data_IF_057241607396
#
_entry.id   IF_057241607396
#
_cell.length_a   1.000
_cell.length_b   1.000
_cell.length_c   1.000
_cell.angle_alpha   90.00
_cell.angle_beta   90.00
_cell.angle_gamma   90.00
#
_symmetry.space_group_name_H-M   'P 1'
#
loop_
_entity.id
_entity.type
_entity.pdbx_description
1 polymer ?
#
# COMPACT_ATOMS: atom_id res chain seq x y z
N UNK A 1 -6.56 5.04 0.70
CA UNK A 1 -7.30 4.45 -0.20
C UNK A 1 -8.61 5.11 0.60
N UNK A 2 -9.46 5.02 -0.08
CA UNK A 2 -11.24 5.58 0.41
C UNK A 2 -11.93 4.27 0.50
N UNK A 3 -12.70 3.80 1.55
CA UNK A 3 -13.43 2.92 1.28
C UNK A 3 -15.39 3.41 1.87
N UNK A 4 -16.27 3.01 0.94
CA UNK A 4 -17.18 3.09 1.04
C UNK A 4 -17.81 3.24 2.52
N UNK A 5 -17.44 2.35 3.76
CA UNK A 5 -17.98 2.34 4.21
C UNK A 5 -17.56 3.48 5.21
N UNK A 6 -16.72 4.90 4.31
CA UNK A 6 -16.49 5.61 5.32
C UNK A 6 -15.69 5.80 6.30
N UNK A 7 -14.06 4.99 5.84
CA UNK A 7 -13.31 5.33 6.14
C UNK A 7 -11.96 5.37 5.35
N UNK A 8 -11.43 6.15 5.35
CA UNK A 8 -9.77 6.86 5.07
C UNK A 8 -8.82 5.92 5.59
N UNK A 9 -7.69 5.39 4.41
CA UNK A 9 -6.93 4.51 5.13
C UNK A 9 -5.77 5.48 4.32
N UNK A 10 -4.55 5.38 4.93
CA UNK A 10 -3.10 6.62 4.99
C UNK A 10 -2.64 5.51 5.57
N UNK A 11 -0.92 5.74 4.43
CA UNK A 11 0.53 5.16 5.45
C UNK A 11 0.16 6.26 6.87
N UNK A 12 0.98 5.11 8.08
CA UNK A 12 0.98 6.00 8.85
C UNK A 12 2.30 5.74 9.31
N UNK A 13 2.83 7.04 9.77
CA UNK A 13 4.20 7.30 10.10
C UNK A 13 5.29 6.82 10.52
N UNK A 14 6.35 6.67 9.95
CA UNK A 14 7.44 5.50 10.76
C UNK A 14 8.45 6.63 11.04
N UNK A 15 9.01 6.16 11.69
CA UNK A 15 10.71 6.41 11.85
C UNK A 15 11.70 5.78 11.31
N UNK A 16 12.42 6.98 10.72
CA UNK A 16 13.90 6.16 10.00
C UNK A 16 14.60 5.34 11.08
N UNK A 17 13.93 4.78 11.89
CA UNK A 17 14.85 3.77 12.23
C UNK A 17 15.31 2.11 11.33
N UNK A 18 16.18 1.46 11.49
CA UNK A 18 16.89 0.85 10.77
C UNK A 18 17.62 -0.45 11.73
N UNK A 19 16.83 -2.01 12.17
CA UNK A 19 15.57 -2.22 11.42
C UNK A 19 14.65 -2.00 11.09
N UNK A 20 13.25 -1.43 9.88
CA UNK A 20 12.22 -0.96 10.45
C UNK A 20 11.28 -2.50 11.35
N UNK A 21 9.82 -2.02 11.01
CA UNK A 21 8.84 -3.15 11.44
C UNK A 21 8.65 -3.98 9.76
N UNK A 22 8.58 -5.01 10.25
CA UNK A 22 8.04 -5.97 9.37
C UNK A 22 6.40 -5.51 8.37
N UNK A 23 5.37 -4.89 9.47
CA UNK A 23 4.32 -4.56 9.26
C UNK A 23 4.39 -2.89 9.46
N UNK A 24 4.20 -2.36 7.82
CA UNK A 24 3.97 -0.97 7.82
C UNK A 24 2.87 -0.36 9.07
N UNK A 25 2.47 0.47 9.58
CA UNK A 25 1.63 0.78 10.37
C UNK A 25 0.46 1.54 9.04
N UNK A 26 -0.53 1.38 9.10
CA UNK A 26 -1.82 2.05 8.32
C UNK A 26 -2.89 2.60 9.50
N UNK A 27 -2.13 3.98 9.21
CA UNK A 27 -3.64 5.10 9.53
C UNK A 27 -5.06 5.14 9.12
N UNK A 28 -6.07 5.33 10.00
CA UNK A 28 -7.08 5.12 9.30
C UNK A 28 -8.37 6.13 10.69
N UNK A 29 -8.82 7.03 9.62
CA UNK A 29 -9.79 7.70 10.11
C UNK A 29 -11.12 7.64 9.71
N UNK A 30 -12.07 8.14 9.82
CA UNK A 30 -13.68 8.22 9.13
C UNK A 30 -13.37 9.40 8.27
N UNK A 31 -14.36 9.53 7.48
CA UNK A 31 -14.57 10.59 6.67
C UNK A 31 -16.14 10.63 6.39
N UNK A 32 -16.86 11.80 6.30
CA UNK A 32 -18.22 11.79 6.04
C UNK A 32 -19.07 11.51 5.10
N UNK A 33 -19.87 11.21 4.19
CA UNK A 33 -20.78 11.11 3.12
C UNK A 33 -20.08 12.34 2.50
N UNK A 34 -20.52 13.72 2.56
CA UNK A 34 -20.15 14.89 2.53
C UNK A 34 -18.53 15.30 2.16
N UNK A 35 -17.62 14.54 2.26
CA UNK A 35 -16.08 14.14 2.10
C UNK A 35 -16.06 13.30 1.10
N UNK A 36 -16.64 12.60 0.94
CA UNK A 36 -16.57 10.96 -0.16
C UNK A 36 -16.89 12.10 -1.45
N UNK A 37 -18.33 12.70 -1.31
CA UNK A 37 -18.56 13.36 -2.73
C UNK A 37 -17.79 14.13 -2.78
N UNK A 38 -16.68 15.16 -2.15
CA UNK A 38 -16.40 16.37 -3.05
C UNK A 38 -15.19 15.37 -3.69
N UNK A 39 -14.43 14.34 -3.22
CA UNK A 39 -13.61 13.05 -3.65
C UNK A 39 -14.01 13.01 -4.50
N UNK A 40 -15.42 12.54 -5.21
CA UNK A 40 -15.66 11.70 -5.99
C UNK A 40 -15.78 13.04 -7.23
N UNK A 41 -16.31 13.95 -7.22
CA UNK A 41 -16.22 15.20 -7.03
C UNK A 41 -15.14 15.92 -8.32
N UNK A 42 -13.81 15.61 -7.74
CA UNK A 42 -12.54 16.12 -7.99
C UNK A 42 -12.27 15.20 -8.96
N UNK A 43 -12.44 14.11 -8.20
CA UNK A 43 -12.71 12.77 -9.57
C UNK A 43 -13.12 13.33 -10.93
N UNK A 44 -14.52 13.51 -10.82
CA UNK A 44 -15.26 13.77 -12.02
C UNK A 44 -14.56 14.61 -12.72
N UNK A 45 -13.69 15.92 -12.12
CA UNK A 45 -13.65 17.50 -12.93
C UNK A 45 -12.23 17.03 -13.74
N UNK A 46 -11.88 15.70 -12.83
CA UNK A 46 -10.81 15.56 -13.50
C UNK A 46 -10.52 14.52 -14.43
N UNK A 47 -11.61 13.89 -15.10
CA UNK A 47 -12.10 12.81 -15.84
C UNK A 47 -12.03 11.51 -15.82
N UNK A 48 -11.95 11.61 -14.08
CA UNK A 48 -11.27 9.80 -13.77
C UNK A 48 -13.06 8.93 -13.44
N UNK A 49 -13.86 9.36 -13.85
CA UNK A 49 -14.99 8.69 -13.63
C UNK A 49 -15.65 8.29 -15.71
N UNK A 50 -14.39 8.05 -15.81
CA UNK A 50 -14.53 7.59 -17.40
C UNK A 50 -13.59 6.63 -17.61
N UNK A 51 -14.04 5.95 -19.12
CA UNK A 51 -12.64 4.93 -19.27
C UNK A 51 -11.46 5.77 -19.31
N UNK A 52 -10.19 5.01 -19.21
CA UNK A 52 -8.92 5.15 -18.99
C UNK A 52 -8.36 5.86 -20.30
N UNK A 53 -7.76 7.52 -20.35
CA UNK A 53 -7.31 7.96 -21.91
C UNK A 53 -5.71 6.97 -22.03
N UNK A 54 -5.25 7.07 -23.03
CA UNK A 54 -3.67 6.23 -22.83
C UNK A 54 -2.74 7.58 -22.00
N UNK A 55 -2.06 6.92 -21.06
CA UNK A 55 -0.98 7.67 -20.70
C UNK A 55 0.31 6.99 -20.60
N UNK A 56 0.72 6.58 -21.68
CA UNK A 56 1.71 6.47 -22.94
C UNK A 56 2.45 7.70 -22.72
N UNK A 57 3.83 7.62 -22.55
CA UNK A 57 4.69 8.47 -22.67
C UNK A 57 5.95 7.85 -23.22
N UNK A 58 7.20 8.79 -24.19
CA UNK A 58 8.36 8.13 -24.31
C UNK A 58 9.06 8.43 -23.13
N UNK A 59 9.23 7.48 -22.16
CA UNK A 59 9.81 7.75 -20.92
C UNK A 59 10.34 5.96 -20.76
N UNK A 60 11.71 6.05 -20.41
CA UNK A 60 12.37 4.90 -19.85
C UNK A 60 12.99 4.95 -19.12
N UNK A 61 12.22 5.25 -17.46
CA UNK A 61 12.80 5.50 -16.37
C UNK A 61 13.02 3.92 -16.09
N UNK A 62 13.85 3.18 -15.64
CA UNK A 62 14.17 1.88 -15.43
C UNK A 62 13.73 1.51 -14.29
N UNK A 63 13.04 0.16 -13.59
CA UNK A 63 12.18 -0.34 -12.54
C UNK A 63 11.20 1.33 -11.54
N UNK A 64 11.43 1.83 -12.59
CA UNK A 64 9.62 2.86 -12.38
C UNK A 64 8.37 2.02 -11.81
N UNK A 65 7.50 2.32 -10.71
CA UNK A 65 6.42 1.58 -10.75
C UNK A 65 5.59 2.67 -11.69
N UNK A 66 4.37 1.74 -11.89
CA UNK A 66 2.74 1.99 -12.15
C UNK A 66 2.47 2.87 -10.84
N UNK A 67 1.32 4.06 -11.02
CA UNK A 67 0.74 4.53 -9.84
C UNK A 67 -0.90 3.78 -10.71
N UNK A 68 -1.51 3.25 -9.58
CA UNK A 68 -3.17 3.23 -10.06
C UNK A 68 -3.82 3.80 -9.49
N UNK A 69 -4.66 3.92 -9.76
CA UNK A 69 -6.19 5.18 -9.19
C UNK A 69 -7.38 3.85 -9.73
N UNK A 70 -8.04 3.61 -8.47
CA UNK A 70 -9.28 2.77 -9.19
C UNK A 70 -10.36 3.05 -8.23
N UNK A 71 -11.31 3.67 -8.80
CA UNK A 71 -12.37 3.97 -8.39
C UNK A 71 -13.84 3.29 -8.54
N UNK A 72 -14.73 2.88 -7.60
CA UNK A 72 -15.78 2.35 -7.90
C UNK A 72 -16.65 2.87 -7.13
N UNK A 73 -17.82 3.12 -8.03
CA UNK A 73 -19.13 3.40 -7.87
C UNK A 73 -20.08 2.77 -8.12
N UNK A 74 -21.68 3.08 -7.77
CA UNK A 74 -22.80 2.64 -8.51
C UNK A 74 -23.18 2.65 -9.80
N UNK A 75 -22.13 3.54 -10.32
CA UNK A 75 -22.56 3.32 -11.99
C UNK A 75 -21.41 2.72 -12.46
N UNK A 76 -20.14 2.29 -11.68
CA UNK A 76 -19.09 1.63 -12.23
C UNK A 76 -17.83 1.68 -11.85
N UNK A 77 -16.53 0.68 -12.38
CA UNK A 77 -15.18 0.91 -11.77
C UNK A 77 -14.64 1.73 -12.82
N UNK A 78 -13.35 2.44 -12.79
CA UNK A 78 -12.35 3.00 -13.25
C UNK A 78 -11.49 2.81 -13.01
N UNK A 79 -10.12 1.78 -13.28
CA UNK A 79 -9.06 2.03 -13.43
C UNK A 79 -7.83 2.75 -14.31
N UNK A 80 -7.26 3.79 -13.54
CA UNK A 80 -6.26 4.78 -14.11
C UNK A 80 -5.00 4.30 -13.83
N UNK A 81 -4.22 4.31 -14.39
CA UNK A 81 -2.38 3.64 -14.65
C UNK A 81 -1.88 3.89 -15.19
N UNK A 82 -0.42 4.80 -14.64
CA UNK A 82 0.44 5.81 -15.42
C UNK A 82 1.56 5.07 -14.91
N UNK A 83 2.61 4.57 -15.45
CA UNK A 83 3.92 4.25 -15.44
C UNK A 83 4.82 5.38 -15.50
N UNK A 84 5.46 5.12 -13.91
CA UNK A 84 6.33 7.14 -13.57
C UNK A 84 5.78 7.79 -13.47
N UNK A 85 4.86 8.02 -12.81
CA UNK A 85 3.61 9.50 -12.93
C UNK A 85 4.30 9.97 -11.44
N UNK A 86 4.52 11.26 -11.99
CA UNK A 86 5.35 12.09 -11.03
C UNK A 86 6.63 11.81 -11.11
N UNK A 87 7.72 11.41 -11.72
CA UNK A 87 8.64 11.31 -11.16
C UNK A 87 9.62 12.34 -12.31
N UNK A 88 9.84 12.99 -12.90
CA UNK A 88 9.71 13.99 -13.77
C UNK A 88 9.38 15.21 -13.17
N UNK A 89 9.98 16.56 -12.87
CA UNK A 89 9.92 17.32 -12.23
C UNK A 89 9.91 19.08 -13.43
N UNK A 90 9.08 19.89 -13.17
CA UNK A 90 9.05 21.44 -13.74
C UNK A 90 10.52 21.77 -13.36
N UNK A 91 10.95 23.49 -14.05
CA UNK A 91 11.79 23.90 -13.51
C UNK A 91 12.14 24.35 -11.93
N UNK A 92 10.78 24.29 -11.24
CA UNK A 92 10.63 24.11 -9.50
C UNK A 92 11.15 23.20 -9.03
N UNK A 93 11.60 22.33 -9.43
CA UNK A 93 11.40 20.80 -8.33
C UNK A 93 10.71 19.89 -8.28
N UNK A 94 9.03 20.69 -8.71
CA UNK A 94 7.91 20.13 -8.31
C UNK A 94 7.54 18.70 -9.28
N UNK A 95 7.03 18.23 -9.25
CA UNK A 95 6.98 16.84 -9.92
C UNK A 95 5.62 17.80 -11.02
N UNK A 96 5.94 17.28 -12.26
CA UNK A 96 5.12 17.59 -13.41
C UNK A 96 5.05 16.92 -14.59
N UNK A 97 4.20 16.70 -14.96
CA UNK A 97 3.78 15.72 -16.04
C UNK A 97 3.77 16.26 -17.76
N UNK A 98 3.90 15.37 -18.36
CA UNK A 98 4.04 15.99 -20.25
C UNK A 98 2.98 15.90 -20.94
N UNK A 99 1.72 15.05 -20.04
CA UNK A 99 0.51 15.30 -21.38
C UNK A 99 -0.35 15.47 -20.05
N UNK A 100 -1.59 16.53 -20.76
CA UNK A 100 -3.12 16.88 -19.63
C UNK A 100 -3.14 15.53 -19.27
N UNK A 101 -3.55 14.61 -19.42
CA UNK A 101 -4.30 13.31 -18.72
C UNK A 101 -3.23 13.19 -17.38
N UNK A 102 -2.21 13.04 -18.12
CA UNK A 102 -0.92 12.66 -16.98
C UNK A 102 -0.92 13.60 -15.77
N UNK A 103 -0.88 14.77 -15.99
CA UNK A 103 -1.13 15.84 -15.41
C UNK A 103 -2.37 15.84 -14.30
N UNK A 104 -3.41 15.58 -14.80
CA UNK A 104 -4.55 15.09 -14.19
C UNK A 104 -4.29 14.14 -13.45
N UNK A 105 -4.08 13.03 -14.13
CA UNK A 105 -3.91 11.82 -12.78
C UNK A 105 -3.03 12.28 -11.46
N UNK A 106 -1.50 13.30 -11.75
CA UNK A 106 -1.22 13.41 -10.61
C UNK A 106 -1.37 14.13 -9.88
N UNK A 107 -2.52 15.21 -10.40
CA UNK A 107 -2.86 16.43 -9.50
C UNK A 107 -4.19 15.44 -8.39
N UNK A 108 -4.91 14.82 -9.03
CA UNK A 108 -5.92 13.77 -8.31
C UNK A 108 -5.26 13.29 -6.91
N UNK A 109 -3.93 12.53 -7.26
CA UNK A 109 -3.10 11.79 -6.85
C UNK A 109 -2.35 12.42 -5.38
N UNK A 110 -1.69 13.22 -5.76
CA UNK A 110 -1.47 14.46 -5.16
C UNK A 110 -2.63 14.88 -4.15
N UNK A 111 -3.32 15.35 -4.50
CA UNK A 111 -5.12 15.81 -3.71
C UNK A 111 -5.10 14.74 -2.72
N UNK A 112 -5.12 13.25 -3.38
CA UNK A 112 -5.77 12.49 -2.41
C UNK A 112 -4.65 12.05 -0.97
N UNK A 113 -3.29 12.18 -1.43
CA UNK A 113 -2.61 11.85 -0.37
C UNK A 113 -2.85 13.17 0.83
N UNK A 114 -3.34 14.56 0.15
CA UNK A 114 -3.50 15.60 1.69
C UNK A 114 -5.25 15.27 1.20
N UNK A 115 -5.72 14.58 1.85
CA UNK A 115 -7.21 14.00 2.30
C UNK A 115 -8.31 15.33 2.76
N UNK A 116 -7.65 16.47 3.40
CA UNK A 116 -7.91 17.44 4.30
C UNK A 116 -7.91 18.45 3.08
N UNK A 117 -6.62 18.39 2.21
CA UNK A 117 -7.41 19.81 1.34
C UNK A 117 -8.68 19.12 0.18
N UNK A 118 -8.89 18.21 0.11
CA UNK A 118 -10.30 17.43 -0.77
C UNK A 118 -10.86 17.66 -0.16
N UNK A 119 -11.26 16.81 1.21
CA UNK A 119 -12.70 16.45 1.43
C UNK A 119 -12.44 17.65 2.78
N UNK A 120 -11.75 18.43 2.85
CA UNK A 120 -12.29 19.75 3.77
C UNK A 120 -11.86 18.47 5.65
N UNK A 121 -10.93 19.65 6.20
CA UNK A 121 -10.90 19.34 8.02
C UNK A 121 -11.71 18.69 8.87
N UNK A 122 -13.61 19.20 8.61
CA UNK A 122 -14.39 19.31 9.30
C UNK A 122 -14.90 17.58 8.62
N UNK A 123 -14.52 17.67 7.78
CA UNK A 123 -14.93 15.84 7.46
C UNK A 123 -14.31 14.50 7.46
N UNK A 124 -13.09 14.86 8.29
CA UNK A 124 -12.36 13.96 8.74
C UNK A 124 -12.75 13.73 10.27
N UNK A 125 -12.40 13.00 10.47
CA UNK A 125 -11.82 12.03 12.19
C UNK A 125 -10.58 12.13 12.71
N UNK A 126 -10.87 12.13 13.78
CA UNK A 126 -9.29 11.96 14.37
C UNK A 126 -8.30 10.31 13.80
N UNK A 127 -7.04 10.31 13.51
CA UNK A 127 -6.61 9.40 12.96
C UNK A 127 -6.50 8.49 14.17
N UNK A 128 -6.25 7.22 13.94
CA UNK A 128 -5.84 5.75 14.36
C UNK A 128 -5.14 5.34 13.87
N UNK A 129 -4.18 4.01 14.22
CA UNK A 129 -3.64 3.14 13.97
C UNK A 129 -5.01 1.95 13.61
N UNK A 130 -5.08 1.63 12.68
CA UNK A 130 -5.55 0.20 11.75
C UNK A 130 -4.70 -1.28 12.27
N UNK A 131 -6.14 -1.70 13.32
CA UNK A 131 -5.45 -3.04 13.59
C UNK A 131 -6.37 -3.70 11.85
N UNK A 132 -5.39 -4.68 11.26
CA UNK A 132 -6.22 -5.71 10.29
C UNK A 132 -6.84 -6.57 11.17
N UNK A 133 -8.41 -7.16 10.64
CA UNK A 133 -8.70 -8.43 10.87
C UNK A 133 -7.84 -9.66 10.33
N UNK A 134 -7.26 -9.68 9.27
CA UNK A 134 -6.52 -10.62 8.18
C UNK A 134 -5.23 -9.73 7.85
N UNK A 135 -4.16 -10.56 7.20
CA UNK A 135 -2.82 -10.44 6.69
C UNK A 135 -2.61 -11.34 5.40
N UNK A 136 -2.38 -10.57 4.80
CA UNK A 136 -2.03 -11.02 3.36
C UNK A 136 -0.03 -11.21 3.29
N UNK A 137 0.38 -11.82 2.81
CA UNK A 137 1.89 -12.24 2.90
C UNK A 137 2.51 -12.65 1.67
N UNK A 138 3.76 -12.87 1.22
CA UNK A 138 4.23 -13.54 0.70
C UNK A 138 5.32 -13.77 1.28
N UNK A 139 6.26 -15.32 1.08
CA UNK A 139 7.34 -15.90 1.76
C UNK A 139 8.45 -16.31 0.26
N UNK A 140 9.75 -15.33 0.78
CA UNK A 140 11.12 -15.35 0.15
C UNK A 140 11.46 -16.56 0.80
N UNK A 141 11.93 -17.88 0.27
CA UNK A 141 13.18 -18.25 0.51
C UNK A 141 14.25 -17.48 0.66
N UNK A 142 15.53 -17.65 1.59
CA UNK A 142 16.43 -17.42 1.55
C UNK A 142 17.46 -18.23 2.09
N UNK A 143 18.68 -18.17 1.39
CA UNK A 143 20.07 -19.29 2.20
C UNK A 143 20.28 -18.57 3.36
N UNK A 144 20.64 -19.36 4.50
CA UNK A 144 21.00 -18.44 5.96
C UNK A 144 22.37 -18.12 5.67
N UNK A 145 23.50 -18.83 4.71
CA UNK A 145 24.64 -18.58 5.02
C UNK A 145 24.60 -16.63 3.83
N UNK A 146 24.20 -15.95 3.39
CA UNK A 146 23.24 -14.76 2.66
C UNK A 146 23.47 -14.03 4.28
N UNK A 147 22.76 -14.24 5.21
CA UNK A 147 23.37 -13.36 6.23
C UNK A 147 24.97 -13.10 6.82
N UNK A 148 25.72 -13.90 6.80
CA UNK A 148 27.02 -13.37 6.75
C UNK A 148 27.40 -12.30 6.27
N UNK A 149 28.10 -11.37 7.22
CA UNK A 149 28.53 -10.02 6.52
C UNK A 149 27.25 -8.60 6.81
N UNK A 150 26.24 -9.41 6.99
CA UNK A 150 25.45 -8.37 7.80
C UNK A 150 25.21 -7.67 8.96
N UNK A 151 24.94 -6.29 9.14
CA UNK A 151 25.03 -5.80 10.53
C UNK A 151 24.04 -4.22 10.82
N UNK A 152 23.03 -4.51 11.36
CA UNK A 152 22.63 -5.69 11.75
C UNK A 152 22.18 -7.09 11.26
N UNK A 153 22.84 -7.99 11.97
CA UNK A 153 22.18 -9.65 11.32
C UNK A 153 21.01 -9.88 11.28
N UNK A 154 20.42 -10.60 10.58
CA UNK A 154 18.98 -10.92 10.65
C UNK A 154 18.39 -12.26 12.00
N UNK A 155 17.85 -12.09 12.44
CA UNK A 155 17.17 -12.89 13.94
C UNK A 155 16.35 -14.12 12.93
N UNK A 156 16.72 -15.20 12.82
CA UNK A 156 15.81 -16.26 12.46
C UNK A 156 14.91 -16.64 13.52
N UNK A 157 13.78 -16.90 13.94
CA UNK A 157 12.63 -16.96 14.32
C UNK A 157 12.18 -18.24 14.09
N UNK A 158 11.18 -19.23 14.79
CA UNK A 158 10.27 -20.73 14.56
C UNK A 158 8.93 -19.89 13.85
N UNK A 159 8.68 -20.32 12.51
CA UNK A 159 6.96 -19.75 12.13
C UNK A 159 6.34 -20.97 12.68
N UNK A 160 5.37 -20.00 13.21
CA UNK A 160 4.46 -20.70 14.11
C UNK A 160 3.90 -21.77 13.53
N UNK A 161 3.66 -23.22 14.26
CA UNK A 161 3.03 -24.20 13.85
C UNK A 161 1.65 -23.77 13.72
N UNK A 162 0.93 -23.17 14.44
CA UNK A 162 -0.66 -22.19 14.72
C UNK A 162 -1.19 -21.64 13.72
N UNK A 163 0.02 -21.39 12.94
CA UNK A 163 -0.75 -20.45 11.99
C UNK A 163 -1.75 -21.29 10.71
N UNK A 164 -0.88 -22.62 10.52
CA UNK A 164 -1.55 -23.45 9.66
C UNK A 164 -1.18 -23.33 8.26
N UNK A 165 -0.01 -22.42 7.83
CA UNK A 165 0.43 -21.89 6.76
C UNK A 165 1.82 -22.63 6.62
N UNK A 166 1.79 -23.08 5.69
CA UNK A 166 3.11 -24.32 4.66
C UNK A 166 3.31 -22.19 3.74
N UNK A 167 4.89 -22.08 4.47
CA UNK A 167 5.44 -20.61 3.36
C UNK A 167 5.71 -21.32 2.26
N UNK A 168 6.73 -22.14 2.05
CA UNK A 168 7.22 -23.11 0.63
C UNK A 168 5.89 -22.63 -0.17
N UNK A 169 4.26 -22.17 0.16
CA UNK A 169 3.31 -22.42 -0.77
C UNK A 169 2.96 -20.55 -0.97
N UNK A 170 3.34 -19.86 0.01
CA UNK A 170 3.15 -18.19 -0.29
C UNK A 170 4.05 -17.69 -1.11
N UNK A 171 4.34 -18.33 -2.44
CA UNK A 171 5.40 -17.50 -3.07
C UNK A 171 4.73 -16.19 -3.94
N UNK A 172 3.52 -15.93 -3.95
CA UNK A 172 2.67 -15.42 -4.67
C UNK A 172 1.88 -14.70 -3.76
N UNK A 173 1.25 -15.14 -2.76
CA UNK A 173 0.03 -14.49 -1.88
C UNK A 173 -0.27 -15.73 -0.76
N UNK A 174 -0.30 -15.46 0.12
CA UNK A 174 -1.17 -16.19 1.23
C UNK A 174 -2.18 -15.28 2.02
N UNK A 175 -3.15 -15.80 2.54
CA UNK A 175 -4.01 -15.02 3.99
C UNK A 175 -3.72 -15.73 5.28
N UNK A 176 -4.17 -14.95 6.21
CA UNK A 176 -3.68 -15.15 7.22
C UNK A 176 -4.93 -14.34 8.39
N UNK A 177 -5.71 -14.78 9.52
CA UNK A 177 -6.15 -14.08 10.21
C UNK A 177 -5.21 -13.68 11.33
N UNK A 178 -5.84 -12.32 11.53
CA UNK A 178 -5.08 -11.38 12.57
C UNK A 178 -5.00 -12.42 13.72
N UNK A 179 -6.12 -13.36 14.22
CA UNK A 179 -6.15 -14.11 15.31
C UNK A 179 -4.60 -15.03 15.23
N UNK A 180 -4.39 -15.66 14.03
CA UNK A 180 -3.45 -16.73 13.87
C UNK A 180 -1.55 -15.82 13.97
N UNK A 181 -1.86 -15.01 13.41
CA UNK A 181 -0.30 -14.16 12.84
C UNK A 181 -0.48 -12.99 13.37
N UNK A 182 -1.07 -12.48 14.40
CA UNK A 182 -0.84 -10.97 14.20
C UNK A 182 0.68 -10.12 15.15
N UNK A 183 0.26 -11.02 16.25
CA UNK A 183 1.50 -11.34 16.60
C UNK A 183 2.50 -11.12 16.30
N UNK A 184 2.63 -12.39 15.68
CA UNK A 184 3.74 -12.89 15.30
C UNK A 184 4.68 -11.35 14.33
N UNK A 185 3.69 -10.66 14.02
CA UNK A 185 4.21 -9.61 12.73
C UNK A 185 4.06 -8.39 13.62
N UNK A 186 3.30 -8.02 14.62
CA UNK A 186 3.25 -6.84 15.44
C UNK A 186 5.07 -6.77 16.22
N UNK A 187 5.40 -7.91 16.50
CA UNK A 187 6.83 -7.75 16.96
C UNK A 187 7.97 -8.09 16.14
N UNK A 188 7.73 -8.20 14.85
CA UNK A 188 8.84 -8.71 13.37
C UNK A 188 9.14 -6.98 13.31
N UNK A 189 10.74 -7.50 12.99
CA UNK A 189 10.93 -6.60 12.03
C UNK A 189 11.69 -7.00 10.36
N UNK A 190 12.34 -5.42 9.52
CA UNK A 190 12.60 -6.40 8.42
C UNK A 190 13.47 -7.22 8.56
N UNK A 191 14.52 -7.25 9.24
CA UNK A 191 15.58 -8.02 9.80
C UNK A 191 14.69 -9.62 10.61
N UNK A 192 13.69 -9.69 11.05
CA UNK A 192 13.01 -10.79 11.23
C UNK A 192 12.67 -12.09 10.21
N UNK A 193 13.85 -12.87 10.15
CA UNK A 193 14.00 -14.42 9.23
C UNK A 193 12.88 -15.53 9.68
N UNK A 194 12.15 -16.47 9.03
CA UNK A 194 11.21 -17.18 10.10
C UNK A 194 11.58 -18.88 9.29
N UNK A 195 11.96 -19.59 10.27
CA UNK A 195 12.15 -20.86 9.96
C UNK A 195 10.85 -21.81 9.47
N UNK A 196 10.94 -22.58 8.83
CA UNK A 196 10.04 -23.93 8.88
C UNK A 196 10.62 -25.16 8.12
N UNK A 197 11.29 -26.11 9.40
CA UNK A 197 11.45 -27.36 9.08
C UNK A 197 12.52 -26.93 8.61
N UNK A 198 13.33 -27.80 7.28
CA UNK A 198 15.23 -26.96 7.68
C UNK A 198 15.00 -25.32 6.20
N UNK A 199 13.97 -24.79 5.67
CA UNK A 199 13.92 -23.72 5.11
C UNK A 199 14.33 -22.74 6.23
N UNK A 200 14.49 -21.11 5.43
CA UNK A 200 14.28 -19.90 6.02
C UNK A 200 13.89 -19.12 5.06
N UNK A 201 12.91 -17.86 5.51
CA UNK A 201 11.93 -17.43 4.61
C UNK A 201 11.71 -15.98 5.24
N UNK A 202 11.74 -15.18 4.25
CA UNK A 202 12.33 -13.45 4.98
C UNK A 202 10.72 -13.29 4.29
N UNK A 203 9.27 -12.77 5.26
CA UNK A 203 7.91 -12.27 4.51
C UNK A 203 8.20 -10.76 4.42
N UNK A 204 7.11 -10.53 3.01
CA UNK A 204 6.73 -9.56 2.43
C UNK A 204 5.21 -9.63 3.24
N UNK A 205 4.25 -8.62 4.44
CA UNK A 205 3.42 -8.65 4.76
C UNK A 205 2.47 -7.00 5.12
N UNK A 206 1.08 -7.50 4.80
CA UNK A 206 0.63 -6.36 4.90
C UNK A 206 -0.91 -6.60 5.11
N UNK A 207 -1.27 -5.68 5.80
CA UNK A 207 -2.70 -5.71 6.33
C UNK A 207 -3.81 -6.07 5.25
N UNK A 208 -4.45 -6.48 4.72
CA UNK A 208 -5.70 -6.55 4.10
C UNK A 208 -6.84 -5.30 4.57
N UNK A 209 -7.22 -4.91 3.61
CA UNK A 209 -7.72 -3.40 3.54
C UNK A 209 -9.06 -3.66 2.74
N UNK A 210 -10.31 -2.85 3.35
CA UNK A 210 -11.30 -3.00 2.70
C UNK A 210 -11.58 -3.07 1.25
N UNK A 211 -12.26 -4.18 0.46
CA UNK A 211 -11.85 -3.71 -1.34
C UNK A 211 -10.25 -4.23 -2.06
N UNK A 212 -9.41 -5.04 -1.49
CA UNK A 212 -8.37 -5.66 -1.52
C UNK A 212 -8.94 -6.85 -2.51
N UNK A 213 -8.43 -7.15 -3.10
CA UNK A 213 -8.41 -8.87 -4.13
C UNK A 213 -7.96 -9.55 -3.22
N UNK A 214 -8.43 -10.72 -3.25
CA UNK A 214 -7.82 -12.14 -2.25
C UNK A 214 -6.47 -12.12 -2.69
N UNK A 215 -6.40 -12.18 -3.81
CA UNK A 215 -4.55 -11.98 -4.25
C UNK A 215 -4.94 -11.66 -5.37
#
# INVERSE_FOLDING_TARGET
MVSGDGRAFVPGAVTAIFPGPLLQPMGVRTITPAGIERLLARAQELGLLAPAPSYEVDMNIADAPDTVVRITTTDGTWEHRAYALGMETDASGSPAETTPARQALLDFVTAATDLAAIAGEAELGTESIHSPDEYRLRAIAVDESTAAGMDPAPVVVEWPASTGLDLATATDCARLSASAAGSVFADATQLTWFRQGDAVYQLAVAGVLPGDPAC
#
